data_IF_410312305119
#
_entry.id   IF_410312305119
#
_cell.length_a   1.000
_cell.length_b   1.000
_cell.length_c   1.000
_cell.angle_alpha   90.00
_cell.angle_beta   90.00
_cell.angle_gamma   90.00
#
_symmetry.space_group_name_H-M   'P 1'
#
loop_
_entity.id
_entity.type
_entity.pdbx_description
1 polymer ?
#
# COMPACT_ATOMS: atom_id res chain seq x y z
N UNK A 1 4.98 7.21 -14.21
CA UNK A 1 3.73 8.18 -13.37
C UNK A 1 4.63 9.25 -13.27
N UNK A 2 4.00 10.59 -13.21
CA UNK A 2 4.90 12.19 -12.63
C UNK A 2 3.97 12.97 -12.63
N UNK A 3 4.27 13.76 -11.71
CA UNK A 3 3.11 15.15 -11.29
C UNK A 3 3.89 16.33 -12.23
N UNK A 4 3.17 16.83 -13.03
CA UNK A 4 3.66 17.89 -13.70
C UNK A 4 3.19 19.69 -12.87
N UNK A 5 4.61 20.34 -13.12
CA UNK A 5 5.34 20.99 -12.05
C UNK A 5 5.18 22.34 -13.26
N UNK A 6 4.47 23.35 -12.29
CA UNK A 6 5.30 25.28 -12.64
C UNK A 6 6.86 24.82 -13.06
N UNK A 7 7.14 25.56 -13.52
CA UNK A 7 8.73 25.17 -14.16
C UNK A 7 9.30 26.44 -13.34
N UNK A 8 8.61 27.33 -13.02
CA UNK A 8 9.37 28.62 -12.17
C UNK A 8 9.01 28.39 -10.42
N UNK A 9 7.54 28.32 -10.55
CA UNK A 9 7.14 27.87 -8.70
C UNK A 9 7.28 26.53 -7.98
N UNK A 10 7.80 25.46 -8.63
CA UNK A 10 7.65 24.14 -8.59
C UNK A 10 6.48 23.24 -8.25
N UNK A 11 5.63 24.39 -8.22
CA UNK A 11 4.28 23.49 -7.56
C UNK A 11 3.58 22.36 -8.45
N UNK A 12 2.91 21.73 -7.97
CA UNK A 12 1.97 20.62 -9.08
C UNK A 12 0.86 20.90 -9.58
N UNK A 13 1.02 21.26 -10.67
CA UNK A 13 -0.31 22.03 -11.73
C UNK A 13 -1.26 20.79 -12.32
N UNK A 14 -0.49 18.96 -12.35
CA UNK A 14 -1.47 18.23 -12.72
C UNK A 14 -0.42 16.94 -11.88
N UNK A 15 -1.48 15.98 -11.00
CA UNK A 15 -0.97 14.97 -10.55
C UNK A 15 -0.78 13.85 -11.57
N UNK A 16 -0.15 12.60 -11.41
CA UNK A 16 -0.61 11.49 -12.00
C UNK A 16 -0.55 11.14 -13.49
N UNK A 17 0.27 12.28 -14.16
CA UNK A 17 0.57 12.20 -15.77
C UNK A 17 0.98 10.99 -15.90
N UNK A 18 0.44 10.02 -16.56
CA UNK A 18 1.00 8.65 -17.07
C UNK A 18 1.52 8.92 -18.76
N UNK A 19 2.80 8.65 -18.54
CA UNK A 19 3.83 8.79 -19.69
C UNK A 19 3.42 8.26 -20.85
N UNK A 20 3.08 6.94 -20.86
CA UNK A 20 2.70 6.35 -21.92
C UNK A 20 1.29 5.32 -21.38
N UNK A 21 0.09 5.40 -22.14
CA UNK A 21 -0.85 5.00 -21.81
C UNK A 21 -0.82 3.32 -22.33
N UNK A 22 -0.92 2.41 -21.54
CA UNK A 22 -1.64 1.11 -21.80
C UNK A 22 -2.56 1.03 -22.31
N UNK A 23 -2.30 0.25 -23.15
CA UNK A 23 -3.68 -0.50 -23.47
C UNK A 23 -4.79 -1.30 -22.92
N UNK A 24 -5.65 -0.23 -22.95
CA UNK A 24 -6.99 -0.41 -21.57
C UNK A 24 -7.94 -1.73 -21.95
N UNK A 25 -7.89 -1.43 -22.84
CA UNK A 25 -8.99 -2.50 -23.84
C UNK A 25 -8.49 -3.97 -23.81
N UNK A 26 -6.96 -4.17 -23.89
CA UNK A 26 -6.00 -5.74 -23.65
C UNK A 26 -6.82 -5.83 -21.89
N UNK A 27 -5.92 -4.86 -21.56
CA UNK A 27 -5.73 -5.46 -19.95
C UNK A 27 -7.17 -5.60 -19.36
N UNK A 28 -8.40 -5.15 -19.86
CA UNK A 28 -9.57 -5.59 -19.22
C UNK A 28 -9.86 -6.94 -19.69
N UNK A 29 -9.46 -8.10 -20.39
CA UNK A 29 -9.63 -9.09 -20.66
C UNK A 29 -9.30 -10.01 -19.57
N UNK A 30 -8.39 -9.39 -18.74
CA UNK A 30 -7.30 -10.01 -18.13
C UNK A 30 -7.78 -9.60 -16.62
N UNK A 31 -8.17 -8.64 -16.32
CA UNK A 31 -7.95 -7.67 -14.92
C UNK A 31 -9.21 -7.26 -14.64
N UNK A 32 -9.89 -7.52 -13.69
CA UNK A 32 -11.22 -7.08 -13.29
C UNK A 32 -10.65 -5.85 -12.20
N UNK A 33 -11.16 -4.77 -12.12
CA UNK A 33 -10.85 -3.61 -10.89
C UNK A 33 -11.96 -2.89 -10.29
N UNK A 34 -11.73 -2.27 -9.69
CA UNK A 34 -13.21 -1.46 -8.77
C UNK A 34 -12.37 -0.93 -7.49
N UNK A 35 -13.00 0.24 -6.92
CA UNK A 35 -12.94 1.09 -5.94
C UNK A 35 -13.51 0.60 -4.58
N UNK A 36 -13.23 0.00 -3.72
CA UNK A 36 -14.10 0.21 -2.47
C UNK A 36 -13.69 1.53 -1.47
N UNK A 37 -14.85 1.85 -1.30
CA UNK A 37 -14.77 3.02 0.09
C UNK A 37 -14.63 2.81 1.57
N UNK A 38 -13.99 3.46 2.21
CA UNK A 38 -13.72 3.28 3.36
C UNK A 38 -15.13 2.43 4.50
N UNK A 39 -16.49 3.34 4.17
CA UNK A 39 -17.64 2.37 4.27
C UNK A 39 -18.07 1.43 4.03
N UNK A 40 -17.84 1.04 2.97
CA UNK A 40 -17.94 -0.64 2.47
C UNK A 40 -16.86 -1.50 2.73
N UNK A 41 -16.04 -0.78 3.30
CA UNK A 41 -14.65 -1.82 3.61
C UNK A 41 -15.09 -1.89 5.21
N UNK A 42 -15.33 -0.90 6.17
CA UNK A 42 -15.69 -1.62 7.76
C UNK A 42 -17.05 -2.13 7.57
N UNK A 43 -18.01 -2.38 6.44
CA UNK A 43 -19.32 -3.15 6.85
C UNK A 43 -18.59 -4.72 6.16
N UNK A 44 -17.59 -4.36 5.10
CA UNK A 44 -17.60 -5.79 4.92
C UNK A 44 -16.35 -7.23 5.69
N UNK A 45 -15.65 -6.14 6.95
CA UNK A 45 -15.37 -6.75 7.82
C UNK A 45 -15.99 -7.29 8.71
N UNK A 46 -16.99 -6.72 9.25
CA UNK A 46 -18.05 -6.50 10.37
C UNK A 46 -18.86 -7.88 9.58
N UNK A 47 -19.39 -7.91 8.28
CA UNK A 47 -20.06 -8.94 7.76
C UNK A 47 -19.32 -10.53 7.84
N UNK A 48 -17.68 -10.24 7.45
CA UNK A 48 -17.12 -11.42 7.28
C UNK A 48 -16.78 -12.24 8.59
N UNK A 49 -16.71 -11.30 9.73
CA UNK A 49 -16.34 -11.36 10.97
C UNK A 49 -17.92 -12.29 11.78
N UNK A 50 -18.99 -11.65 11.40
CA UNK A 50 -19.83 -12.30 11.61
C UNK A 50 -20.64 -13.46 11.01
N UNK A 51 -20.68 -13.28 9.74
CA UNK A 51 -20.58 -14.81 8.91
C UNK A 51 -19.90 -15.76 8.95
N UNK A 52 -18.51 -15.88 9.12
CA UNK A 52 -17.51 -16.77 9.29
C UNK A 52 -16.47 -16.59 10.32
N UNK A 53 -16.87 -15.60 11.41
CA UNK A 53 -15.57 -15.98 12.51
C UNK A 53 -14.47 -15.44 12.50
N UNK A 54 -14.10 -14.74 11.47
CA UNK A 54 -12.66 -14.44 10.49
C UNK A 54 -12.45 -13.01 10.72
N UNK A 55 -11.84 -12.05 11.29
CA UNK A 55 -11.45 -11.07 11.21
C UNK A 55 -10.13 -10.49 9.98
N UNK A 56 -10.86 -9.65 8.95
CA UNK A 56 -10.04 -8.93 8.03
C UNK A 56 -9.46 -8.15 8.99
N UNK A 57 -7.82 -8.08 7.87
CA UNK A 57 -7.47 -7.00 7.70
C UNK A 57 -7.75 -5.45 6.68
N UNK A 58 -7.38 -4.71 7.14
CA UNK A 58 -8.45 -3.59 5.87
C UNK A 58 -8.11 -3.95 4.87
N UNK A 59 -6.79 -4.36 4.53
CA UNK A 59 -6.21 -4.55 2.91
C UNK A 59 -7.25 -5.90 2.60
N UNK A 60 -7.71 -7.00 3.25
CA UNK A 60 -8.21 -8.69 3.03
C UNK A 60 -9.75 -8.12 2.64
N UNK A 61 -10.11 -6.98 3.23
CA UNK A 61 -11.61 -6.32 3.41
C UNK A 61 -12.24 -5.83 1.96
N UNK A 62 -11.08 -4.73 1.51
CA UNK A 62 -11.61 -4.66 0.25
C UNK A 62 -11.00 -5.88 -0.97
N UNK A 63 -9.88 -6.77 -0.66
CA UNK A 63 -9.83 -7.78 -1.34
C UNK A 63 -11.36 -8.77 -1.48
N UNK A 64 -11.73 -8.86 -0.83
CA UNK A 64 -13.45 -9.54 -0.38
C UNK A 64 -14.26 -8.65 -1.06
N UNK A 65 -14.65 -7.66 -0.83
CA UNK A 65 -15.91 -6.79 -1.56
C UNK A 65 -15.58 -6.63 -3.11
N UNK A 66 -14.38 -6.47 -3.38
CA UNK A 66 -13.94 -7.08 -5.13
C UNK A 66 -14.38 -8.30 -5.64
N UNK A 67 -13.87 -9.68 -4.78
CA UNK A 67 -14.57 -10.93 -5.06
C UNK A 67 -15.75 -11.02 -4.77
N UNK A 68 -16.59 -10.32 -4.24
CA UNK A 68 -18.13 -10.22 -4.00
C UNK A 68 -19.21 -9.23 -5.60
N UNK A 69 -17.95 -8.34 -5.70
CA UNK A 69 -18.68 -7.62 -6.64
C UNK A 69 -18.62 -8.59 -8.70
N UNK A 70 -17.24 -8.99 -8.48
CA UNK A 70 -16.98 -10.12 -9.35
C UNK A 70 -17.99 -11.21 -9.70
N UNK A 71 -18.52 -11.85 -8.40
CA UNK A 71 -19.02 -12.89 -8.44
C UNK A 71 -20.55 -12.38 -8.90
N UNK A 72 -20.96 -11.33 -8.80
CA UNK A 72 -22.48 -10.87 -8.96
C UNK A 72 -22.47 -11.30 -10.32
N UNK A 73 -21.33 -10.93 -11.51
CA UNK A 73 -21.16 -11.61 -13.04
C UNK A 73 -20.79 -12.86 -13.51
N UNK A 74 -19.81 -13.01 -12.55
CA UNK A 74 -19.33 -14.73 -12.74
C UNK A 74 -19.28 -15.31 -11.68
N UNK A 75 -20.28 -16.61 -11.75
CA UNK A 75 -20.02 -17.57 -10.48
C UNK A 75 -19.54 -18.78 -10.41
N UNK A 76 -18.50 -19.22 -11.23
CA UNK A 76 -18.10 -20.42 -11.51
C UNK A 76 -16.76 -20.82 -10.64
N UNK A 77 -16.28 -20.09 -10.55
CA UNK A 77 -14.62 -20.18 -10.18
C UNK A 77 -14.25 -20.59 -9.03
N UNK A 78 -13.51 -21.07 -8.69
CA UNK A 78 -12.60 -21.19 -6.73
C UNK A 78 -11.53 -19.58 -7.26
N UNK A 79 -12.23 -18.95 -6.09
CA UNK A 79 -11.40 -17.89 -6.03
C UNK A 79 -10.44 -17.51 -4.28
N UNK A 80 -9.44 -17.21 -4.98
CA UNK A 80 -8.08 -16.90 -3.31
C UNK A 80 -8.21 -15.79 -3.24
N UNK A 81 -8.22 -15.11 -2.35
CA UNK A 81 -8.24 -13.30 -1.61
C UNK A 81 -6.65 -13.78 -0.99
N UNK A 82 -6.13 -12.90 -1.15
CA UNK A 82 -4.64 -12.65 -0.50
C UNK A 82 -4.54 -11.78 0.40
N UNK A 83 -4.75 -12.34 1.81
CA UNK A 83 -4.81 -11.29 3.01
C UNK A 83 -3.28 -10.78 3.28
N UNK A 84 -2.93 -9.47 2.64
CA UNK A 84 -2.02 -8.92 2.60
C UNK A 84 -1.39 -8.73 3.75
N UNK A 85 -1.92 -8.64 4.90
CA UNK A 85 -1.33 -8.01 6.21
C UNK A 85 -2.30 -8.82 7.40
N UNK A 86 -1.26 -8.76 8.27
CA UNK A 86 -2.06 -9.19 10.07
C UNK A 86 -3.07 -8.34 10.66
N UNK A 87 -4.33 -8.43 11.05
CA UNK A 87 -5.04 -7.61 11.13
C UNK A 87 -4.75 -7.27 12.66
N UNK A 88 -3.28 -7.64 13.19
CA UNK A 88 -2.95 -7.09 14.47
C UNK A 88 -2.00 -5.73 14.09
N UNK A 89 -1.61 -5.84 12.80
CA UNK A 89 -1.18 -4.22 12.28
C UNK A 89 -2.18 -3.17 12.19
N UNK A 90 -3.32 -3.31 12.02
CA UNK A 90 -4.35 -2.53 12.12
C UNK A 90 -5.04 -2.00 12.86
N UNK A 91 -5.03 -2.35 14.48
CA UNK A 91 -5.88 -2.65 15.71
C UNK A 91 -6.76 -1.33 15.50
N UNK A 92 -6.77 -0.51 15.32
CA UNK A 92 -7.78 0.63 15.26
C UNK A 92 -9.10 0.44 14.14
N UNK A 93 -8.83 0.51 12.84
CA UNK A 93 -9.43 -0.27 11.99
C UNK A 93 -10.61 -1.87 12.41
N UNK A 94 -9.62 -2.36 12.93
CA UNK A 94 -10.57 -4.05 13.50
C UNK A 94 -11.38 -3.15 14.70
N UNK A 95 -11.12 -2.72 15.67
CA UNK A 95 -12.03 -2.61 16.62
C UNK A 95 -13.05 -1.59 16.30
N UNK A 96 -12.83 -0.38 15.45
CA UNK A 96 -14.04 0.16 14.58
C UNK A 96 -14.97 -0.84 13.78
N UNK A 97 -14.84 -2.21 13.04
CA UNK A 97 -15.29 -2.46 12.40
C UNK A 97 -16.22 -3.66 13.32
N UNK A 98 -15.19 -4.12 14.32
CA UNK A 98 -15.88 -5.51 15.33
C UNK A 98 -15.39 -5.16 16.45
N UNK A 99 -14.94 -4.14 17.06
CA UNK A 99 -15.34 -3.67 18.07
C UNK A 99 -14.26 -4.69 19.39
N UNK A 100 -12.77 -5.16 18.18
CA UNK A 100 -12.01 -5.99 19.16
C UNK A 100 -10.40 -5.34 18.77
N UNK A 101 -10.06 -5.78 19.71
CA UNK A 101 -8.65 -5.03 19.72
C UNK A 101 -7.60 -6.40 19.21
N UNK A 102 -7.16 -6.97 18.22
CA UNK A 102 -6.46 -7.99 17.62
C UNK A 102 -4.87 -7.76 18.37
N UNK A 103 -4.25 -8.36 18.75
CA UNK A 103 -3.09 -8.89 19.41
C UNK A 103 -2.12 -8.21 18.38
N UNK A 104 -1.01 -7.77 19.18
CA UNK A 104 0.26 -7.10 17.75
C UNK A 104 0.58 -8.36 17.23
N UNK A 105 1.19 -8.62 16.04
CA UNK A 105 1.80 -9.43 15.61
C UNK A 105 3.61 -9.83 16.50
N UNK A 106 3.64 -11.09 17.03
CA UNK A 106 5.04 -11.51 17.47
C UNK A 106 5.98 -10.44 17.26
N UNK A 107 6.61 -10.70 15.88
CA UNK A 107 7.34 -9.88 15.36
C UNK A 107 7.61 -8.05 15.80
N UNK A 108 6.31 -7.88 15.71
CA UNK A 108 6.26 -6.76 16.12
C UNK A 108 6.47 -6.16 17.27
N UNK A 109 5.75 -7.05 18.45
CA UNK A 109 5.74 -7.24 19.65
C UNK A 109 7.61 -6.98 20.30
N UNK A 110 8.14 -8.14 19.30
CA UNK A 110 9.45 -7.65 19.82
C UNK A 110 10.44 -6.56 18.75
N UNK A 111 10.12 -6.05 18.07
CA UNK A 111 10.79 -4.83 17.75
C UNK A 111 10.22 -3.48 18.01
N UNK A 112 9.39 -3.56 18.66
CA UNK A 112 8.43 -2.16 19.41
C UNK A 112 9.40 -1.28 20.40
N UNK A 113 10.23 -2.49 21.30
CA UNK A 113 11.46 -2.44 22.13
C UNK A 113 12.47 -1.95 21.47
N UNK A 114 12.79 -2.60 20.12
CA UNK A 114 14.45 -2.06 19.73
C UNK A 114 14.43 -0.89 19.19
N UNK A 115 15.83 -0.01 19.67
CA UNK A 115 16.20 1.31 19.43
C UNK A 115 16.34 1.54 17.83
N UNK A 116 15.24 2.81 17.33
CA UNK A 116 15.03 3.10 16.35
C UNK A 116 16.41 3.97 15.77
N UNK A 117 17.07 3.35 14.79
CA UNK A 117 17.97 3.94 14.05
C UNK A 117 17.89 4.25 12.61
N UNK A 118 17.42 5.91 12.21
CA UNK A 118 17.57 6.24 11.14
C UNK A 118 18.43 7.02 10.60
N UNK A 119 18.75 6.94 9.33
CA UNK A 119 19.82 7.50 8.55
C UNK A 119 19.51 8.43 7.33
N UNK A 120 19.39 9.98 7.41
CA UNK A 120 19.08 10.63 6.73
C UNK A 120 20.07 10.65 5.21
N UNK A 121 19.45 11.36 4.31
CA UNK A 121 21.06 11.32 3.17
C UNK A 121 20.49 12.90 2.82
N UNK A 122 22.22 13.81 3.04
CA UNK A 122 21.60 14.99 2.35
C UNK A 122 21.65 15.42 1.50
N UNK A 123 22.29 14.46 0.32
CA UNK A 123 23.13 14.68 -1.03
C UNK A 123 21.43 15.37 -1.81
N UNK A 124 21.76 15.92 -2.59
CA UNK A 124 20.52 15.97 -3.61
C UNK A 124 20.43 15.06 -4.63
N UNK A 125 19.53 14.46 -5.13
CA UNK A 125 19.42 13.56 -6.39
C UNK A 125 20.22 14.22 -7.38
N UNK A 126 20.05 13.79 -8.53
CA UNK A 126 19.89 14.35 -10.19
C UNK A 126 18.22 14.03 -10.90
N UNK A 127 18.66 15.71 -11.14
CA UNK A 127 17.48 16.19 -12.07
C UNK A 127 17.40 15.81 -13.51
N UNK A 128 16.47 14.83 -14.20
CA UNK A 128 17.08 14.37 -15.46
C UNK A 128 15.50 14.82 -16.45
N UNK A 129 15.76 14.98 -17.41
CA UNK A 129 14.42 15.24 -18.08
C UNK A 129 13.40 14.34 -17.94
N UNK A 130 13.46 13.34 -17.75
CA UNK A 130 12.75 12.14 -17.34
C UNK A 130 12.09 12.07 -16.12
N UNK A 131 12.51 12.94 -14.95
CA UNK A 131 12.24 12.89 -13.45
C UNK A 131 13.73 12.83 -12.51
N UNK A 132 13.43 12.23 -11.49
CA UNK A 132 14.36 12.30 -10.52
C UNK A 132 15.13 10.60 -10.45
N UNK A 133 16.50 10.73 -10.22
CA UNK A 133 17.62 9.64 -10.55
C UNK A 133 18.43 9.89 -9.34
N UNK A 134 18.86 8.67 -8.42
CA UNK A 134 19.83 8.97 -7.58
C UNK A 134 21.27 9.27 -8.12
N UNK A 135 22.03 10.27 -7.31
CA UNK A 135 23.30 10.74 -7.68
C UNK A 135 24.42 10.23 -6.74
N UNK A 136 25.32 9.99 -8.04
CA UNK A 136 26.50 9.51 -7.11
C UNK A 136 27.31 10.02 -5.82
N UNK A 137 26.43 11.33 -5.64
CA UNK A 137 26.60 11.69 -4.24
C UNK A 137 26.19 11.13 -2.95
N UNK A 138 24.75 11.19 -3.65
CA UNK A 138 23.43 10.20 -2.47
C UNK A 138 23.67 8.84 -2.39
N UNK A 139 24.67 8.55 -3.62
CA UNK A 139 25.39 6.90 -3.46
C UNK A 139 26.21 6.57 -2.37
N UNK A 140 27.48 7.46 -2.58
CA UNK A 140 28.70 7.78 -1.65
C UNK A 140 28.38 8.05 0.04
N UNK A 141 27.40 8.93 0.29
CA UNK A 141 27.01 9.68 1.53
C UNK A 141 26.57 8.26 2.07
N UNK A 142 25.17 7.58 1.35
CA UNK A 142 24.73 6.02 2.04
C UNK A 142 25.94 4.73 1.93
N UNK A 143 26.84 4.76 1.38
CA UNK A 143 27.96 3.93 1.50
C UNK A 143 28.56 4.32 3.10
N UNK A 144 29.06 5.23 2.70
CA UNK A 144 29.88 5.98 4.45
C UNK A 144 28.84 5.94 5.17
N UNK A 145 27.55 5.99 5.42
CA UNK A 145 27.18 5.75 6.42
C UNK A 145 26.97 4.40 6.94
N UNK A 146 26.37 3.40 5.51
CA UNK A 146 26.10 1.79 5.58
C UNK A 146 27.57 1.54 6.66
N UNK A 147 29.06 1.52 5.89
CA UNK A 147 29.86 1.74 6.36
C UNK A 147 29.89 1.99 8.31
N UNK A 148 30.07 3.11 8.34
CA UNK A 148 30.11 3.37 9.29
C UNK A 148 28.83 3.08 10.92
N UNK A 149 27.98 2.47 10.21
CA UNK A 149 27.14 1.23 11.11
C UNK A 149 27.15 0.15 11.63
N UNK A 150 28.45 -0.77 10.89
CA UNK A 150 28.77 -1.92 11.24
C UNK A 150 30.09 -1.63 11.51
N UNK A 151 30.73 -0.95 11.41
CA UNK A 151 32.46 -0.70 12.13
C UNK A 151 31.97 -0.47 13.48
#
# INVERSE_FOLDING_TARGET
MYDERDVKTKKVVREGVIDKMPDLEEMRKDIFSKSVSDSEHYEIMKKVYEEFGIILDPHGAVGWKILENYFKRHTEYPAIIYETADPGKFPEDVKKAVGIIPPLPHGMKKQANAVERVYSIESEPDRTLNGIKLSDSQIREAKEKIVGIFN
#
